data_IF_403918367953
#
_entry.id   IF_403918367953
#
_cell.length_a   1.000
_cell.length_b   1.000
_cell.length_c   1.000
_cell.angle_alpha   90.00
_cell.angle_beta   90.00
_cell.angle_gamma   90.00
#
_symmetry.space_group_name_H-M   'P 1'
#
loop_
_entity.id
_entity.type
_entity.pdbx_description
1 polymer ?
#
# COMPACT_ATOMS: atom_id res chain seq x y z
N UNK A 1 -46.82 -30.70 7.12
CA UNK A 1 -45.43 -29.86 7.09
C UNK A 1 -45.69 -28.49 7.44
N UNK A 2 -45.30 -27.65 8.30
CA UNK A 2 -45.40 -26.24 8.55
C UNK A 2 -43.95 -25.62 7.68
N UNK A 3 -44.53 -24.00 6.92
CA UNK A 3 -43.47 -23.63 5.70
C UNK A 3 -41.83 -23.17 6.84
N UNK A 4 -40.99 -23.48 5.88
CA UNK A 4 -39.52 -22.46 6.39
C UNK A 4 -40.65 -21.45 6.66
N UNK A 5 -39.59 -20.89 7.44
CA UNK A 5 -39.62 -19.05 7.52
C UNK A 5 -39.13 -18.17 7.18
N UNK A 6 -39.24 -17.16 6.18
CA UNK A 6 -38.98 -16.41 5.41
C UNK A 6 -37.66 -15.79 6.10
N UNK A 7 -36.32 -15.33 5.09
CA UNK A 7 -35.03 -14.99 5.35
C UNK A 7 -35.97 -13.58 5.69
N UNK A 8 -35.24 -12.83 6.70
CA UNK A 8 -35.47 -11.16 6.67
C UNK A 8 -34.72 -10.53 5.99
N UNK A 9 -35.02 -9.48 4.90
CA UNK A 9 -34.65 -7.84 4.51
C UNK A 9 -34.03 -7.44 5.17
N UNK A 10 -32.63 -7.94 5.47
CA UNK A 10 -31.68 -6.78 5.95
C UNK A 10 -32.03 -5.34 5.18
N UNK A 11 -32.11 -4.44 5.52
CA UNK A 11 -31.98 -3.07 5.34
C UNK A 11 -30.45 -2.70 5.13
N UNK A 12 -29.85 -2.11 3.77
CA UNK A 12 -28.86 -1.65 3.49
C UNK A 12 -29.09 -0.29 3.90
N UNK A 13 -28.39 0.01 4.91
CA UNK A 13 -28.40 1.79 5.76
C UNK A 13 -27.00 1.96 4.84
N UNK A 14 -27.25 3.16 4.10
CA UNK A 14 -25.95 3.87 3.34
C UNK A 14 -25.17 4.50 4.68
N UNK A 15 -24.52 4.05 5.53
CA UNK A 15 -23.62 4.30 6.86
C UNK A 15 -22.84 5.29 6.57
N UNK A 16 -22.03 5.54 5.21
CA UNK A 16 -20.97 6.36 4.80
C UNK A 16 -20.73 7.61 4.91
N UNK A 17 -22.19 8.58 4.34
CA UNK A 17 -22.43 9.85 4.42
C UNK A 17 -22.28 10.07 6.06
N UNK A 18 -22.89 9.69 7.22
CA UNK A 18 -23.31 10.27 8.56
C UNK A 18 -22.37 10.02 9.18
N UNK A 19 -21.11 9.07 8.95
CA UNK A 19 -20.16 9.13 9.57
C UNK A 19 -19.10 10.41 9.50
N UNK A 20 -19.45 10.77 7.94
CA UNK A 20 -17.95 11.97 7.71
C UNK A 20 -18.34 13.14 8.51
N UNK A 21 -20.12 13.66 8.25
CA UNK A 21 -20.48 14.90 9.20
C UNK A 21 -19.86 14.79 10.61
N UNK A 22 -20.28 13.39 11.47
CA UNK A 22 -20.46 13.39 12.72
C UNK A 22 -18.56 13.12 13.10
N UNK A 23 -17.44 12.89 12.36
CA UNK A 23 -16.36 12.94 12.67
C UNK A 23 -15.99 14.24 12.63
N UNK A 24 -15.99 15.36 11.64
CA UNK A 24 -16.04 16.80 11.97
C UNK A 24 -16.34 17.33 13.25
N UNK A 25 -17.48 17.04 13.27
CA UNK A 25 -18.09 17.18 14.68
C UNK A 25 -17.44 17.07 16.26
N UNK A 26 -16.78 16.12 16.21
CA UNK A 26 -16.29 15.42 17.07
C UNK A 26 -15.06 16.27 17.28
N UNK A 27 -14.07 16.05 16.13
CA UNK A 27 -13.11 16.70 16.54
C UNK A 27 -12.77 18.29 16.88
N UNK A 28 -13.70 19.60 16.86
CA UNK A 28 -13.87 20.33 17.63
C UNK A 28 -14.08 20.47 19.06
N UNK A 29 -14.56 19.51 19.69
CA UNK A 29 -14.11 19.13 21.05
C UNK A 29 -13.29 18.43 21.72
N UNK A 30 -12.13 17.65 21.36
CA UNK A 30 -11.58 17.19 21.93
C UNK A 30 -9.58 17.71 21.95
N UNK A 31 -9.34 19.23 22.59
CA UNK A 31 -7.67 19.67 22.26
C UNK A 31 -8.11 19.67 23.86
N UNK A 32 -6.97 18.75 24.88
CA UNK A 32 -6.98 18.94 25.95
C UNK A 32 -5.73 20.25 26.05
N UNK A 33 -5.43 21.14 26.47
CA UNK A 33 -4.16 21.69 27.01
C UNK A 33 -2.98 21.92 26.02
N UNK A 34 -3.08 23.11 25.28
CA UNK A 34 -1.39 23.71 25.37
C UNK A 34 -1.27 24.46 24.33
N UNK A 35 -2.14 24.85 23.42
CA UNK A 35 -1.74 25.92 22.19
C UNK A 35 -1.67 26.89 22.83
N UNK A 36 -0.84 27.71 23.18
CA UNK A 36 -0.43 28.95 23.50
C UNK A 36 -0.61 29.77 21.94
N UNK A 37 -1.78 30.41 22.40
CA UNK A 37 -2.49 31.90 21.82
C UNK A 37 -1.96 32.67 20.91
N UNK A 38 -1.38 32.02 19.52
CA UNK A 38 -0.29 32.23 18.18
C UNK A 38 -0.75 33.58 18.23
N UNK A 39 -0.33 34.84 18.11
CA UNK A 39 -0.87 35.99 17.44
C UNK A 39 -1.78 35.63 15.88
N UNK A 40 -2.33 36.49 15.18
CA UNK A 40 -3.20 36.00 14.11
C UNK A 40 -1.61 36.89 12.95
N UNK A 41 -0.61 35.95 12.44
CA UNK A 41 0.27 35.91 11.23
C UNK A 41 -0.50 35.14 10.11
N UNK A 42 -1.29 36.87 9.44
CA UNK A 42 -1.93 36.51 8.01
C UNK A 42 -0.92 35.85 6.81
N UNK A 43 -0.52 34.74 7.04
CA UNK A 43 0.63 34.45 6.37
C UNK A 43 1.08 32.51 5.94
N UNK A 44 0.35 32.01 7.21
CA UNK A 44 0.51 30.51 6.92
C UNK A 44 -0.54 29.73 5.90
N UNK A 45 0.14 30.02 4.77
CA UNK A 45 -0.37 29.12 3.25
C UNK A 45 -0.35 28.09 3.76
N UNK A 46 -0.02 27.35 4.29
CA UNK A 46 -0.16 25.62 4.47
C UNK A 46 -1.37 24.62 4.60
N UNK A 47 -1.59 24.25 3.51
CA UNK A 47 -2.96 23.34 3.13
C UNK A 47 -2.36 22.00 3.72
N UNK A 48 -4.05 21.48 4.26
CA UNK A 48 -4.14 20.05 3.94
C UNK A 48 -4.26 19.40 2.83
N UNK A 49 -3.69 20.12 1.97
CA UNK A 49 -3.54 19.66 0.10
C UNK A 49 -5.42 19.83 -0.72
N UNK A 50 -5.84 20.70 0.08
CA UNK A 50 -7.33 21.72 -0.30
C UNK A 50 -7.21 23.54 -0.26
N UNK A 51 -7.72 24.12 -1.58
CA UNK A 51 -8.04 25.17 -0.95
C UNK A 51 -9.06 25.46 -0.07
N UNK A 52 -9.23 26.64 0.24
CA UNK A 52 -10.64 26.96 0.89
C UNK A 52 -11.71 26.82 0.60
N UNK A 53 -11.82 26.40 -1.06
CA UNK A 53 -12.95 25.95 -1.68
C UNK A 53 -13.07 24.45 -1.91
N UNK A 54 -12.11 23.59 -1.46
CA UNK A 54 -12.21 22.27 -1.60
C UNK A 54 -11.71 21.55 -3.07
N UNK A 55 -10.87 22.50 -3.30
CA UNK A 55 -10.25 22.39 -4.82
C UNK A 55 -8.81 21.95 -4.26
N UNK A 56 -8.39 20.48 -4.76
CA UNK A 56 -7.05 19.87 -4.81
C UNK A 56 -6.13 20.17 -5.38
N UNK A 57 -4.95 20.63 -4.83
CA UNK A 57 -3.50 21.00 -5.53
C UNK A 57 -3.18 20.30 -6.63
N UNK A 58 -2.51 20.34 -7.52
CA UNK A 58 -2.15 19.82 -8.85
C UNK A 58 -0.85 20.30 -9.76
N UNK A 59 -0.31 19.54 -10.42
CA UNK A 59 0.40 19.87 -11.36
C UNK A 59 2.32 20.10 -10.27
N UNK A 60 2.31 19.66 -9.66
CA UNK A 60 3.44 19.26 -8.59
C UNK A 60 4.37 19.68 -9.67
N UNK A 61 5.54 21.13 -9.26
CA UNK A 61 6.62 21.51 -9.42
C UNK A 61 7.65 20.58 -9.42
N UNK A 62 8.80 19.98 -9.85
CA UNK A 62 10.24 18.96 -9.95
C UNK A 62 10.87 19.46 -9.09
N UNK A 63 11.10 20.79 -8.85
CA UNK A 63 12.10 21.77 -8.21
C UNK A 63 11.69 21.95 -6.67
N UNK A 64 10.43 22.04 -6.75
CA UNK A 64 9.59 22.24 -5.27
C UNK A 64 9.97 21.00 -4.35
N UNK A 65 10.15 19.77 -4.81
CA UNK A 65 9.91 18.43 -4.44
C UNK A 65 11.58 17.54 -4.87
N UNK A 66 12.46 18.46 -5.39
CA UNK A 66 13.81 17.59 -5.66
C UNK A 66 14.76 17.30 -4.77
N UNK A 67 14.60 17.93 -3.32
CA UNK A 67 15.21 17.80 -2.00
C UNK A 67 14.97 17.05 -1.37
N UNK A 68 13.41 16.69 -1.53
CA UNK A 68 12.25 15.49 -0.93
C UNK A 68 12.80 14.61 -0.86
N UNK A 69 13.67 13.79 -1.97
CA UNK A 69 13.54 12.71 -2.70
C UNK A 69 14.45 11.47 -1.71
N UNK A 70 14.03 10.47 -1.55
CA UNK A 70 14.77 9.50 -0.48
C UNK A 70 14.75 8.55 -1.91
N UNK A 71 16.58 8.53 -2.02
CA UNK A 71 17.19 6.79 -2.88
C UNK A 71 16.71 5.89 -1.97
N UNK A 72 16.24 4.67 -2.69
CA UNK A 72 16.51 3.19 -2.43
C UNK A 72 18.48 3.13 -2.10
N UNK A 73 18.38 2.67 -0.95
CA UNK A 73 20.23 2.47 -0.96
C UNK A 73 20.89 0.85 -0.72
N UNK A 74 20.05 0.68 -1.35
CA UNK A 74 19.93 -1.37 -1.62
C UNK A 74 20.47 -1.87 -2.73
N UNK A 75 21.80 -2.68 -1.99
CA UNK A 75 22.71 -3.29 -3.04
C UNK A 75 21.74 -4.31 -4.62
N UNK A 76 22.10 -3.22 -5.70
CA UNK A 76 21.74 -4.46 -6.75
C UNK A 76 22.13 -5.65 -6.71
N UNK A 77 21.57 -6.52 -6.58
CA UNK A 77 21.58 -7.90 -7.12
C UNK A 77 20.87 -8.49 -8.43
N UNK A 78 21.41 -9.46 -9.18
CA UNK A 78 20.92 -9.84 -10.66
C UNK A 78 19.46 -11.07 -10.29
N UNK A 79 18.79 -11.19 -10.92
CA UNK A 79 18.08 -12.32 -10.98
C UNK A 79 18.14 -13.42 -10.84
N UNK A 80 17.83 -14.32 -10.17
CA UNK A 80 18.36 -16.21 -9.38
C UNK A 80 17.87 -16.74 -10.75
N UNK A 81 16.65 -16.56 -11.66
CA UNK A 81 16.21 -17.50 -12.42
C UNK A 81 15.72 -16.42 -13.61
N UNK A 82 16.94 -17.09 -14.91
CA UNK A 82 16.82 -15.55 -15.75
C UNK A 82 15.72 -15.88 -17.22
N UNK A 83 14.86 -17.25 -16.41
CA UNK A 83 13.51 -17.31 -17.39
C UNK A 83 12.07 -16.29 -16.87
N UNK A 84 10.98 -16.81 -17.84
CA UNK A 84 9.60 -16.78 -17.95
C UNK A 84 9.16 -17.43 -16.73
N UNK A 85 7.83 -16.42 -15.98
CA UNK A 85 7.17 -17.71 -15.25
C UNK A 85 6.83 -18.75 -15.39
N UNK A 86 6.52 -19.57 -16.72
CA UNK A 86 6.45 -20.32 -17.52
C UNK A 86 7.08 -21.43 -17.49
N UNK A 87 8.63 -20.68 -17.98
CA UNK A 87 9.56 -21.61 -17.90
C UNK A 87 9.92 -21.90 -16.44
N UNK A 88 9.88 -21.12 -15.42
CA UNK A 88 10.48 -21.34 -13.65
C UNK A 88 9.35 -22.62 -13.42
N UNK A 89 8.02 -22.95 -13.87
CA UNK A 89 6.80 -23.47 -13.76
C UNK A 89 7.08 -25.03 -14.19
N UNK A 90 7.24 -24.99 -15.55
CA UNK A 90 8.04 -26.07 -16.31
C UNK A 90 8.77 -27.20 -15.26
N UNK A 91 10.09 -26.07 -14.96
CA UNK A 91 10.88 -26.71 -14.39
C UNK A 91 10.98 -27.45 -13.04
N UNK A 92 9.99 -27.14 -12.35
CA UNK A 92 9.20 -27.46 -11.17
C UNK A 92 8.32 -28.25 -11.43
N UNK A 93 7.75 -28.56 -12.44
CA UNK A 93 6.08 -29.39 -12.47
C UNK A 93 6.09 -30.44 -12.13
N UNK A 94 7.11 -31.24 -11.09
CA UNK A 94 6.92 -31.67 -10.21
C UNK A 94 6.41 -30.99 -8.62
N UNK A 95 6.28 -30.32 -8.80
CA UNK A 95 6.16 -29.29 -7.51
C UNK A 95 4.95 -29.05 -7.43
N UNK A 96 3.53 -29.51 -7.37
CA UNK A 96 2.49 -28.48 -7.56
C UNK A 96 1.76 -27.47 -6.28
N UNK A 97 2.89 -27.75 -5.28
CA UNK A 97 2.69 -26.55 -4.35
C UNK A 97 3.26 -25.46 -4.81
N UNK A 98 4.16 -25.35 -5.46
CA UNK A 98 4.78 -24.07 -5.99
C UNK A 98 4.06 -23.41 -6.70
N UNK A 99 3.70 -24.55 -7.79
CA UNK A 99 2.72 -23.73 -8.97
C UNK A 99 1.08 -23.02 -8.29
N UNK A 100 1.09 -23.53 -7.23
CA UNK A 100 0.00 -22.73 -6.48
C UNK A 100 0.47 -20.99 -6.17
N UNK A 101 1.93 -20.72 -5.40
CA UNK A 101 1.90 -20.07 -4.62
C UNK A 101 2.01 -18.92 -6.01
N UNK A 102 2.90 -19.25 -7.22
CA UNK A 102 2.82 -18.30 -7.95
C UNK A 102 1.32 -17.83 -8.59
N UNK A 103 0.28 -18.42 -8.31
CA UNK A 103 -0.73 -17.95 -9.04
C UNK A 103 -1.98 -17.26 -7.85
N UNK A 104 -2.20 -15.85 -8.16
CA UNK A 104 -3.71 -15.42 -7.91
C UNK A 104 -4.47 -15.83 -8.11
N UNK A 105 -6.13 -15.87 -7.50
CA UNK A 105 -7.05 -16.26 -7.94
C UNK A 105 -8.11 -15.51 -8.01
N UNK A 106 -8.29 -14.82 -9.53
CA UNK A 106 -8.80 -13.88 -10.09
C UNK A 106 -10.21 -13.74 -10.64
N UNK A 107 -11.70 -12.96 -11.00
CA UNK A 107 -12.27 -12.99 -12.02
C UNK A 107 -12.40 -12.04 -12.98
N UNK A 108 -12.05 -12.33 -14.53
CA UNK A 108 -12.46 -11.39 -15.33
C UNK A 108 -13.54 -11.03 -15.92
N UNK A 109 -13.65 -9.34 -16.15
CA UNK A 109 -15.22 -9.11 -16.45
C UNK A 109 -15.21 -9.19 -17.84
N UNK A 110 -16.21 -10.17 -18.22
CA UNK A 110 -16.74 -10.17 -19.91
C UNK A 110 -16.89 -8.80 -20.70
N UNK A 111 -17.49 -7.96 -20.10
CA UNK A 111 -17.39 -6.36 -20.43
C UNK A 111 -16.55 -5.37 -21.29
N UNK A 112 -15.40 -5.48 -19.89
CA UNK A 112 -14.27 -4.55 -20.11
C UNK A 112 -13.05 -5.31 -19.72
N UNK A 113 -13.04 -6.46 -19.42
CA UNK A 113 -11.72 -7.31 -19.34
C UNK A 113 -10.95 -7.22 -17.96
N UNK A 114 -11.02 -5.97 -17.05
CA UNK A 114 -10.65 -6.22 -15.74
C UNK A 114 -10.61 -7.31 -15.17
N UNK A 115 -9.49 -7.23 -14.24
CA UNK A 115 -8.95 -8.39 -13.79
C UNK A 115 -9.37 -7.96 -12.05
N UNK A 116 -10.65 -8.46 -11.48
CA UNK A 116 -11.35 -8.38 -10.05
C UNK A 116 -11.07 -9.42 -9.76
N UNK A 117 -10.98 -9.07 -8.27
CA UNK A 117 -10.73 -9.89 -6.79
C UNK A 117 -11.64 -11.22 -7.08
N UNK A 118 -11.31 -12.64 -6.68
CA UNK A 118 -12.39 -13.37 -6.86
C UNK A 118 -13.55 -13.53 -6.10
N UNK A 119 -13.74 -12.82 -4.96
CA UNK A 119 -14.83 -12.55 -4.12
C UNK A 119 -15.96 -11.67 -4.86
N UNK A 120 -15.36 -10.60 -5.32
CA UNK A 120 -15.90 -9.82 -6.22
C UNK A 120 -17.18 -10.58 -6.67
N UNK A 121 -18.91 -10.01 -7.00
CA UNK A 121 -19.71 -10.61 -7.60
C UNK A 121 -20.43 -9.60 -9.26
N UNK A 122 -20.05 -8.46 -8.82
CA UNK A 122 -19.58 -7.02 -10.04
C UNK A 122 -17.95 -6.64 -10.28
N UNK A 123 -18.41 -6.15 -11.47
CA UNK A 123 -16.76 -5.34 -11.66
C UNK A 123 -16.52 -4.13 -11.37
N UNK A 124 -15.58 -4.00 -10.39
CA UNK A 124 -15.51 -2.68 -9.83
C UNK A 124 -14.97 -1.41 -10.71
N UNK A 125 -15.22 -1.31 -11.89
CA UNK A 125 -15.34 -0.38 -12.91
C UNK A 125 -16.41 -0.27 -13.85
N UNK A 126 -16.95 -1.39 -14.29
CA UNK A 126 -18.21 -1.20 -14.88
C UNK A 126 -18.90 -1.40 -14.34
N UNK A 127 -19.27 -2.11 -13.36
CA UNK A 127 -20.29 -2.40 -12.17
C UNK A 127 -20.95 -3.39 -12.88
N UNK A 128 -20.43 -4.29 -14.30
CA UNK A 128 -21.34 -5.71 -14.94
C UNK A 128 -20.99 -6.91 -14.01
N UNK A 129 -22.00 -8.08 -14.26
CA UNK A 129 -22.22 -9.11 -13.05
C UNK A 129 -20.53 -9.54 -13.29
N UNK A 130 -19.52 -10.45 -12.66
CA UNK A 130 -18.55 -11.15 -12.75
C UNK A 130 -19.18 -12.73 -13.04
N UNK A 131 -18.17 -13.41 -13.82
CA UNK A 131 -18.46 -14.98 -14.16
C UNK A 131 -18.37 -15.54 -12.07
N UNK A 132 -19.01 -16.67 -12.37
CA UNK A 132 -18.50 -17.27 -11.24
C UNK A 132 -17.14 -18.45 -11.32
N UNK A 133 -16.85 -18.23 -12.51
CA UNK A 133 -15.34 -19.17 -12.92
C UNK A 133 -14.48 -18.16 -12.63
N UNK A 134 -13.19 -19.09 -11.92
CA UNK A 134 -11.96 -17.91 -11.34
C UNK A 134 -11.37 -18.22 -12.63
N UNK A 135 -9.99 -17.25 -12.38
CA UNK A 135 -9.04 -17.42 -13.53
C UNK A 135 -8.00 -16.81 -12.98
N UNK A 136 -6.27 -17.38 -13.15
CA UNK A 136 -5.22 -17.02 -12.93
C UNK A 136 -4.68 -16.15 -13.30
N UNK A 137 -3.85 -15.15 -12.27
CA UNK A 137 -2.80 -14.24 -12.86
C UNK A 137 -1.76 -14.83 -11.84
N UNK A 138 -0.18 -14.05 -12.57
CA UNK A 138 0.93 -14.18 -11.81
C UNK A 138 1.05 -13.76 -9.64
N UNK A 139 1.29 -14.06 -9.48
CA UNK A 139 1.52 -13.82 -8.27
C UNK A 139 3.04 -13.42 -7.78
N UNK A 140 2.77 -11.43 -8.26
CA UNK A 140 4.06 -10.66 -8.22
C UNK A 140 5.32 -11.11 -7.22
N UNK A 141 4.45 -11.21 -5.98
CA UNK A 141 5.21 -11.04 -4.53
C UNK A 141 6.16 -12.42 -4.99
N UNK A 142 5.65 -13.97 -5.27
CA UNK A 142 6.48 -15.13 -5.36
C UNK A 142 7.17 -14.42 -6.34
N UNK A 143 7.08 -13.99 -7.88
CA UNK A 143 7.93 -14.01 -8.42
C UNK A 143 9.37 -13.11 -8.13
N UNK A 144 8.80 -11.73 -6.82
CA UNK A 144 10.11 -11.31 -6.46
C UNK A 144 10.95 -12.36 -5.77
N UNK A 145 10.47 -13.53 -4.97
CA UNK A 145 10.91 -14.39 -3.83
C UNK A 145 11.66 -15.32 -4.39
N UNK A 146 10.95 -15.41 -5.77
CA UNK A 146 11.95 -16.48 -6.77
C UNK A 146 12.92 -15.79 -7.53
N UNK A 147 12.83 -15.00 -7.60
CA UNK A 147 14.29 -13.69 -8.59
C UNK A 147 14.07 -14.00 -9.93
N UNK A 148 12.59 -14.06 -10.51
CA UNK A 148 12.02 -14.67 -11.60
C UNK A 148 12.26 -13.07 -12.51
N UNK A 149 13.18 -13.09 -13.69
CA UNK A 149 13.69 -12.29 -14.52
C UNK A 149 12.41 -12.09 -15.37
N UNK A 150 11.42 -12.62 -15.72
CA UNK A 150 10.88 -12.18 -17.46
C UNK A 150 9.15 -12.32 -17.23
N UNK A 151 8.51 -11.82 -17.18
CA UNK A 151 7.00 -11.68 -16.77
C UNK A 151 6.46 -10.79 -17.91
N UNK A 152 4.57 -10.37 -17.23
CA UNK A 152 4.11 -9.34 -18.15
C UNK A 152 4.50 -8.18 -17.26
N UNK A 153 5.30 -8.06 -16.38
CA UNK A 153 5.60 -6.74 -15.76
C UNK A 153 7.18 -7.35 -14.87
N UNK A 154 8.37 -5.99 -14.80
CA UNK A 154 9.29 -5.72 -14.62
C UNK A 154 9.27 -6.29 -12.89
N UNK A 155 9.91 -8.35 -12.82
CA UNK A 155 10.29 -8.52 -11.24
C UNK A 155 11.14 -7.63 -10.59
N UNK A 156 11.84 -6.46 -11.10
CA UNK A 156 12.59 -5.64 -10.36
C UNK A 156 11.49 -4.78 -9.19
N UNK A 157 12.06 -4.42 -8.07
CA UNK A 157 11.08 -3.47 -8.02
C UNK A 157 12.43 -2.62 -6.93
N UNK A 158 11.48 -2.00 -5.92
CA UNK A 158 12.03 -1.00 -5.28
C UNK A 158 12.86 -0.87 -4.01
N UNK A 159 13.48 -1.93 -3.56
CA UNK A 159 13.67 -2.56 -2.33
C UNK A 159 13.87 -1.37 -1.28
N UNK A 160 13.57 -1.63 -0.05
CA UNK A 160 13.81 -0.40 1.13
C UNK A 160 14.76 -1.37 1.91
N UNK A 161 14.27 -2.85 2.57
CA UNK A 161 14.96 -3.81 3.36
C UNK A 161 14.93 -5.12 2.73
N UNK A 162 15.59 -5.75 3.07
CA UNK A 162 15.97 -6.92 2.27
C UNK A 162 16.46 -7.84 3.87
N UNK A 163 15.97 -9.13 4.10
CA UNK A 163 16.74 -10.04 4.89
C UNK A 163 16.51 -11.38 4.47
N UNK A 164 17.02 -12.65 4.78
CA UNK A 164 16.07 -14.08 4.00
C UNK A 164 14.86 -14.18 4.24
N UNK A 165 13.95 -13.25 5.42
CA UNK A 165 12.82 -13.71 6.13
C UNK A 165 12.21 -12.68 5.67
N UNK A 166 12.49 -11.46 5.56
CA UNK A 166 11.57 -10.55 5.32
C UNK A 166 12.04 -9.31 4.08
N UNK A 167 10.90 -8.70 3.23
CA UNK A 167 11.59 -7.60 2.29
C UNK A 167 10.65 -6.63 2.30
N UNK A 168 10.88 -5.48 2.77
CA UNK A 168 10.06 -4.30 2.27
C UNK A 168 10.72 -3.51 1.26
N UNK A 169 9.33 -2.72 0.49
CA UNK A 169 9.59 -2.13 -0.92
C UNK A 169 8.79 -1.04 -1.12
N UNK A 170 8.76 -0.21 -1.85
CA UNK A 170 7.81 0.83 -1.97
C UNK A 170 7.10 0.35 -2.61
N UNK A 171 5.41 0.74 -2.49
CA UNK A 171 4.40 0.52 -3.20
C UNK A 171 4.08 1.56 -4.34
N UNK A 172 3.92 0.70 -5.48
CA UNK A 172 3.65 0.67 -6.76
C UNK A 172 2.27 2.02 -7.08
N UNK A 173 1.46 1.93 -6.21
CA UNK A 173 0.59 2.92 -6.08
C UNK A 173 0.29 3.60 -4.61
N UNK A 174 1.71 3.84 -4.42
CA UNK A 174 1.81 4.72 -3.30
C UNK A 174 0.98 5.69 -2.95
N UNK A 175 0.38 6.17 -1.57
CA UNK A 175 -0.63 6.93 -1.51
C UNK A 175 0.00 8.42 -0.96
N UNK A 176 0.43 7.66 -0.18
CA UNK A 176 1.19 9.07 0.87
C UNK A 176 3.15 8.97 -0.23
N UNK A 177 4.02 10.30 0.21
CA UNK A 177 5.41 10.03 -0.04
C UNK A 177 6.26 9.25 0.32
N UNK A 178 5.77 8.12 1.28
CA UNK A 178 5.90 6.88 2.36
C UNK A 178 5.41 6.05 2.59
N UNK A 179 5.08 4.89 1.20
CA UNK A 179 4.22 3.82 1.19
C UNK A 179 5.03 3.03 1.09
N UNK A 180 4.96 2.00 1.99
CA UNK A 180 5.57 0.85 2.41
C UNK A 180 5.18 -0.45 2.01
N UNK A 181 5.23 -1.70 1.34
CA UNK A 181 4.99 -3.00 1.73
C UNK A 181 6.11 -3.65 2.53
N UNK A 182 5.73 -4.56 3.52
CA UNK A 182 6.77 -5.26 4.04
C UNK A 182 5.51 -7.03 3.79
N UNK A 183 6.28 -8.10 3.17
CA UNK A 183 6.24 -9.18 2.98
C UNK A 183 7.22 -10.61 3.93
N UNK A 184 6.72 -11.06 4.20
CA UNK A 184 7.75 -12.81 4.75
C UNK A 184 8.26 -13.02 3.30
N UNK A 185 9.41 -13.40 2.97
CA UNK A 185 9.91 -14.62 2.50
C UNK A 185 10.22 -15.73 2.81
N UNK A 186 10.53 -16.40 3.78
CA UNK A 186 10.79 -17.55 4.55
C UNK A 186 9.31 -18.49 4.52
N UNK A 187 8.43 -17.80 4.20
CA UNK A 187 6.66 -18.39 4.51
C UNK A 187 6.10 -18.54 3.52
N UNK A 188 5.41 -19.01 2.55
CA UNK A 188 4.08 -18.62 2.26
C UNK A 188 2.85 -18.26 2.59
N UNK A 189 2.27 -17.37 2.77
CA UNK A 189 0.95 -17.06 3.53
C UNK A 189 -0.34 -16.08 3.14
N UNK A 190 -1.12 -17.18 2.00
CA UNK A 190 -1.89 -16.44 1.07
C UNK A 190 -2.52 -14.85 1.34
N UNK A 191 -3.08 -14.87 2.68
CA UNK A 191 -3.33 -13.33 3.36
C UNK A 191 -3.24 -13.63 4.41
N UNK A 192 -3.90 -12.72 5.88
CA UNK A 192 -3.61 -12.61 7.08
C UNK A 192 -4.58 -13.05 7.64
N UNK A 193 -5.78 -13.96 7.09
CA UNK A 193 -6.50 -14.94 7.83
C UNK A 193 -5.76 -15.86 8.68
N UNK A 194 -4.51 -16.68 7.46
CA UNK A 194 -4.06 -17.84 7.83
C UNK A 194 -3.20 -17.83 8.85
N UNK A 195 -3.18 -16.49 9.34
CA UNK A 195 -2.43 -15.86 10.51
C UNK A 195 -3.06 -16.78 11.75
N UNK A 196 -4.73 -17.00 11.42
CA UNK A 196 -5.43 -17.49 12.61
C UNK A 196 -5.14 -18.61 13.07
N UNK A 197 -4.76 -19.49 11.84
CA UNK A 197 -4.30 -21.06 12.43
C UNK A 197 -3.08 -20.93 13.09
N UNK A 198 -2.53 -20.12 13.81
CA UNK A 198 -1.45 -20.16 14.39
C UNK A 198 -1.30 -18.74 15.49
N UNK A 199 -1.81 -18.41 15.84
CA UNK A 199 -2.34 -16.74 16.19
C UNK A 199 -1.31 -16.26 17.07
N UNK A 200 -0.30 -17.38 17.81
CA UNK A 200 0.76 -16.97 18.81
C UNK A 200 2.00 -16.20 17.85
N UNK A 201 2.52 -17.28 16.92
CA UNK A 201 3.50 -17.58 15.72
C UNK A 201 2.93 -15.92 15.12
N UNK A 202 1.74 -15.95 14.36
CA UNK A 202 0.98 -15.11 13.64
C UNK A 202 1.31 -13.67 14.21
N UNK A 203 1.04 -13.36 15.12
CA UNK A 203 1.42 -12.14 16.01
C UNK A 203 3.06 -11.89 15.93
N UNK A 204 3.86 -12.59 16.48
CA UNK A 204 5.07 -12.95 16.40
C UNK A 204 5.43 -12.05 14.97
N UNK A 205 4.76 -12.39 13.89
CA UNK A 205 5.27 -12.50 12.53
C UNK A 205 4.92 -11.08 12.40
N UNK A 206 3.58 -10.58 12.20
CA UNK A 206 3.13 -9.57 11.90
C UNK A 206 3.86 -8.39 12.81
N UNK A 207 4.16 -8.74 14.41
CA UNK A 207 4.90 -7.49 15.21
C UNK A 207 6.57 -7.57 14.72
N UNK A 208 7.01 -8.32 14.25
CA UNK A 208 8.32 -7.90 13.57
C UNK A 208 8.61 -7.42 12.09
N UNK A 209 6.93 -7.78 11.37
CA UNK A 209 7.13 -7.20 9.61
C UNK A 209 6.83 -5.48 10.66
N UNK A 210 6.49 -5.15 11.11
CA UNK A 210 5.69 -3.77 11.68
C UNK A 210 6.95 -3.17 12.27
N UNK A 211 7.84 -3.84 12.75
CA UNK A 211 9.23 -2.99 13.82
C UNK A 211 10.20 -2.79 12.61
N UNK A 212 10.33 -3.99 11.81
CA UNK A 212 11.49 -4.07 10.62
C UNK A 212 10.69 -2.83 9.79
N UNK A 213 9.57 -2.30 9.36
CA UNK A 213 9.78 -1.62 8.30
C UNK A 213 9.54 -0.30 9.03
N UNK A 214 9.03 -0.12 9.97
CA UNK A 214 9.33 0.64 10.63
C UNK A 214 10.91 1.28 10.94
N UNK A 215 11.91 0.64 11.70
CA UNK A 215 13.13 0.96 11.55
C UNK A 215 13.60 1.39 10.20
N UNK A 216 13.21 0.92 9.00
CA UNK A 216 13.69 1.22 7.43
C UNK A 216 13.02 2.74 7.35
N UNK A 217 11.41 2.59 7.41
CA UNK A 217 10.88 4.61 7.82
C UNK A 217 11.80 5.03 8.35
N UNK A 218 12.20 5.17 9.66
CA UNK A 218 13.07 6.25 10.80
C UNK A 218 14.12 6.18 10.08
N UNK A 219 14.52 5.52 9.86
CA UNK A 219 16.36 5.41 8.91
C UNK A 219 16.25 6.66 7.60
N UNK A 220 15.16 5.42 6.73
CA UNK A 220 15.92 6.27 5.36
C UNK A 220 14.45 7.40 5.26
N UNK A 221 13.66 7.65 5.60
CA UNK A 221 12.58 8.42 5.46
C UNK A 221 12.72 10.01 6.68
N UNK A 222 12.49 9.37 8.25
CA UNK A 222 11.90 10.49 9.09
C UNK A 222 13.56 11.51 9.62
N UNK A 223 14.25 10.46 9.27
CA UNK A 223 16.08 11.05 9.63
C UNK A 223 16.12 11.87 8.14
N UNK A 224 15.60 11.61 6.86
CA UNK A 224 16.10 12.58 6.09
C UNK A 224 15.43 13.71 6.05
N UNK A 225 16.13 15.07 6.75
CA UNK A 225 15.44 15.93 6.97
C UNK A 225 14.76 17.26 5.54
N UNK A 226 15.42 16.94 5.04
CA UNK A 226 14.64 17.80 3.39
C UNK A 226 13.67 17.00 3.40
N UNK A 227 13.36 15.83 2.79
CA UNK A 227 11.85 15.11 3.16
C UNK A 227 11.32 15.23 3.79
N UNK A 228 11.72 15.18 5.32
CA UNK A 228 10.69 15.64 6.60
C UNK A 228 10.10 17.14 6.46
N UNK A 229 10.94 18.19 6.13
CA UNK A 229 11.09 19.31 6.08
C UNK A 229 9.62 19.56 4.75
N UNK A 230 9.93 19.08 3.99
CA UNK A 230 8.96 19.10 2.96
C UNK A 230 7.31 18.49 3.30
N UNK A 231 7.78 17.66 3.74
CA UNK A 231 6.18 16.77 3.70
C UNK A 231 5.58 17.23 5.55
N UNK A 232 6.43 17.47 6.92
CA UNK A 232 5.76 17.26 7.82
C UNK A 232 5.89 19.01 8.06
N UNK A 233 4.27 19.43 8.56
CA UNK A 233 4.38 21.45 9.11
C UNK A 233 5.83 21.29 9.98
N UNK A 234 6.28 19.88 11.29
CA UNK A 234 6.42 20.53 12.13
C UNK A 234 7.69 19.94 11.81
N UNK A 235 8.07 19.57 10.24
CA UNK A 235 9.48 18.71 9.79
C UNK A 235 10.65 19.65 10.39
N UNK A 236 10.58 20.91 10.32
CA UNK A 236 12.19 21.59 10.59
C UNK A 236 12.86 21.34 11.73
N UNK A 237 11.66 21.14 12.68
CA UNK A 237 12.33 20.65 14.18
C UNK A 237 13.50 19.76 14.58
N UNK A 238 13.69 19.85 15.30
CA UNK A 238 15.05 18.65 15.80
C UNK A 238 14.24 17.56 16.22
N UNK A 239 15.08 16.53 15.55
CA UNK A 239 14.58 15.11 15.31
C UNK A 239 15.07 14.50 16.71
N UNK A 240 14.01 14.24 18.06
CA UNK A 240 14.31 13.50 19.27
C UNK A 240 14.20 11.99 18.94
N UNK A 241 14.35 11.57 19.90
CA UNK A 241 13.93 9.91 20.25
C UNK A 241 12.34 10.03 20.55
N UNK A 242 11.68 10.76 21.48
CA UNK A 242 10.80 11.43 21.30
C UNK A 242 9.81 11.47 20.54
N UNK A 243 10.17 12.62 19.48
CA UNK A 243 9.36 13.02 18.86
C UNK A 243 9.65 11.50 17.56
N UNK A 244 11.04 10.94 17.18
CA UNK A 244 10.31 9.62 16.49
C UNK A 244 9.68 8.92 16.73
N UNK A 245 9.71 8.81 18.00
CA UNK A 245 8.55 7.84 18.53
C UNK A 245 7.00 8.78 18.15
N UNK A 246 7.09 9.70 18.55
CA UNK A 246 5.63 10.07 17.91
C UNK A 246 5.18 10.25 16.70
N UNK A 247 6.28 10.29 15.82
CA UNK A 247 6.07 9.79 14.23
C UNK A 247 5.20 8.69 14.01
N UNK A 248 5.82 7.40 14.71
CA UNK A 248 4.87 6.06 14.46
C UNK A 248 3.52 6.41 14.50
N UNK A 249 2.58 7.25 15.40
CA UNK A 249 1.88 7.08 15.73
C UNK A 249 0.89 7.62 14.54
N UNK A 250 1.45 8.28 13.45
CA UNK A 250 1.09 8.55 12.53
C UNK A 250 1.17 7.81 10.83
N UNK A 251 1.23 6.58 11.44
CA UNK A 251 1.60 5.56 10.60
C UNK A 251 0.26 4.77 9.83
N UNK A 252 -0.09 4.71 8.99
CA UNK A 252 -2.01 4.23 8.75
C UNK A 252 -1.39 2.40 8.19
N UNK A 253 -1.42 1.65 8.86
CA UNK A 253 -1.00 0.43 8.33
C UNK A 253 -1.67 -0.69 8.65
N UNK A 254 -1.75 -1.71 7.60
CA UNK A 254 -2.82 -2.93 7.40
C UNK A 254 -2.93 -3.66 6.51
N UNK A 255 -3.67 -5.03 6.19
CA UNK A 255 -4.07 -5.53 5.35
C UNK A 255 -4.99 -5.35 4.28
N UNK A 256 -5.49 -5.67 3.01
CA UNK A 256 -6.36 -5.71 2.34
C UNK A 256 -7.08 -7.02 1.91
N UNK A 257 -8.58 -6.85 2.15
CA UNK A 257 -9.21 -8.10 1.77
C UNK A 257 -9.75 -8.30 0.77
N UNK A 258 -10.15 -9.11 -0.09
CA UNK A 258 -9.09 -10.19 -0.45
C UNK A 258 -7.75 -9.26 -1.35
N UNK A 259 -6.42 -9.69 -0.86
CA UNK A 259 -5.42 -9.01 -1.31
C UNK A 259 -5.18 -9.33 -2.66
N UNK A 260 -4.69 -8.66 -3.43
CA UNK A 260 -4.30 -8.47 -4.53
C UNK A 260 -2.76 -8.93 -5.11
N UNK A 261 -2.21 -9.56 -4.56
CA UNK A 261 -1.01 -10.62 -4.64
C UNK A 261 -1.35 -11.88 -3.38
N UNK A 262 -1.84 -12.78 -3.43
CA UNK A 262 -2.12 -13.83 -2.98
C UNK A 262 -0.79 -14.12 -2.15
N UNK A 263 0.04 -13.43 -1.23
CA UNK A 263 0.66 -13.38 -0.42
C UNK A 263 0.65 -12.22 0.81
N UNK A 264 1.18 -12.62 2.11
CA UNK A 264 0.62 -11.56 3.21
C UNK A 264 1.73 -10.16 2.72
N UNK A 265 1.34 -9.71 2.93
CA UNK A 265 1.61 -8.16 2.90
C UNK A 265 1.16 -6.75 3.66
N UNK A 266 1.67 -6.40 4.22
CA UNK A 266 1.28 -5.02 5.26
C UNK A 266 1.48 -3.86 4.64
N UNK A 267 0.63 -3.38 4.25
CA UNK A 267 0.96 -1.63 4.11
C UNK A 267 1.07 -0.88 4.63
N UNK A 268 1.95 -0.27 4.55
CA UNK A 268 2.76 0.83 5.73
C UNK A 268 2.67 1.71 5.31
N UNK A 269 1.86 2.85 5.76
CA UNK A 269 1.71 4.30 4.98
C UNK A 269 2.40 5.74 6.48
N UNK A 270 3.25 6.09 5.92
CA UNK A 270 3.35 7.32 7.06
C UNK A 270 2.70 8.70 6.28
N UNK A 271 2.33 8.91 6.66
CA UNK A 271 1.15 10.18 6.43
C UNK A 271 1.98 11.34 6.53
N UNK A 272 1.43 12.61 5.60
CA UNK A 272 0.45 12.63 5.08
C UNK A 272 0.12 11.64 3.34
N UNK A 273 -1.28 11.29 3.48
CA UNK A 273 -1.57 11.27 1.91
C UNK A 273 -1.10 12.20 1.15
N UNK A 274 -1.04 11.85 -0.31
CA UNK A 274 -0.88 13.20 -1.56
C UNK A 274 -2.00 13.70 -1.39
N UNK A 275 -2.20 15.13 -2.02
CA UNK A 275 -3.43 16.13 -2.71
C UNK A 275 -4.47 15.22 -3.15
N UNK A 276 -4.58 13.82 -4.14
CA UNK A 276 -5.29 13.59 -4.79
C UNK A 276 -5.49 12.44 -4.17
N UNK A 277 -4.90 11.64 -3.14
CA UNK A 277 -4.90 10.74 -2.58
C UNK A 277 -6.07 10.83 -1.64
N UNK A 278 -5.50 12.20 -0.87
CA UNK A 278 -6.77 12.85 0.20
C UNK A 278 -8.14 13.16 0.23
N UNK A 279 -8.21 13.59 -1.15
CA UNK A 279 -9.79 13.32 -1.68
C UNK A 279 -10.15 12.18 -1.97
N UNK A 280 -9.48 11.24 -2.57
CA UNK A 280 -10.35 10.06 -2.91
C UNK A 280 -10.26 9.66 -1.13
N UNK A 281 -9.86 9.59 -0.43
CA UNK A 281 -10.06 9.34 0.84
C UNK A 281 -11.24 9.82 1.95
N UNK A 282 -11.43 11.58 1.52
CA UNK A 282 -12.55 11.93 1.92
C UNK A 282 -13.79 11.30 1.46
N UNK A 283 -14.04 11.16 0.07
CA UNK A 283 -14.42 10.20 -1.20
C UNK A 283 -15.04 8.99 -1.08
N UNK A 284 -14.49 8.38 0.41
CA UNK A 284 -14.79 7.04 1.14
C UNK A 284 -13.90 5.83 0.25
N UNK A 285 -13.28 6.19 -1.16
CA UNK A 285 -12.42 5.19 -1.96
C UNK A 285 -11.12 4.22 -1.35
N UNK A 286 -10.97 4.85 -0.19
CA UNK A 286 -9.56 4.47 0.71
C UNK A 286 -10.23 3.75 1.91
N UNK A 287 -9.50 2.63 2.26
CA UNK A 287 -9.55 2.25 3.88
C UNK A 287 -11.08 1.59 3.68
N UNK A 288 -11.58 1.40 2.74
CA UNK A 288 -13.22 0.75 2.91
C UNK A 288 -13.10 -0.29 4.25
N UNK A 289 -14.20 0.01 4.73
CA UNK A 289 -14.60 -1.25 6.00
C UNK A 289 -14.72 -2.58 4.89
N UNK A 290 -14.40 -4.11 5.51
CA UNK A 290 -14.39 -5.25 5.21
C UNK A 290 -13.22 -5.21 4.00
N UNK A 291 -12.97 -4.31 3.41
CA UNK A 291 -11.68 -3.90 2.71
C UNK A 291 -10.54 -3.90 3.13
N UNK A 292 -10.10 -3.00 3.93
CA UNK A 292 -8.67 -2.53 4.94
C UNK A 292 -9.38 -2.90 6.50
N UNK A 293 -7.91 -3.60 6.74
CA UNK A 293 -7.78 -4.50 7.95
C UNK A 293 -6.74 -3.76 8.64
N UNK A 294 -7.06 -2.59 9.99
CA UNK A 294 -5.85 -2.32 10.59
C UNK A 294 -5.38 -3.44 11.23
N UNK A 295 -4.04 -3.12 11.40
CA UNK A 295 -2.51 -4.14 11.69
C UNK A 295 -3.33 -4.02 13.24
N UNK A 296 -3.98 -2.80 13.80
CA UNK A 296 -3.91 -3.47 15.34
C UNK A 296 -5.65 -4.20 15.50
N UNK A 297 -6.23 -4.41 14.64
CA UNK A 297 -7.41 -5.05 14.60
C UNK A 297 -7.02 -6.76 14.61
N UNK A 298 -5.95 -6.61 13.69
CA UNK A 298 -5.43 -7.83 13.64
C UNK A 298 -4.41 -8.29 14.44
N UNK A 299 -3.60 -7.63 15.07
CA UNK A 299 -2.95 -7.91 16.25
C UNK A 299 -3.70 -8.14 17.02
N UNK A 300 -4.89 -7.81 17.80
CA UNK A 300 -6.15 -7.91 18.81
C UNK A 300 -6.60 -9.17 18.34
N UNK A 301 -7.15 -9.53 17.57
CA UNK A 301 -7.62 -10.94 17.41
C UNK A 301 -6.52 -12.12 17.42
N UNK A 302 -4.96 -11.88 16.76
CA UNK A 302 -4.21 -13.02 17.46
C UNK A 302 -4.19 -12.53 18.96
N UNK A 303 -3.78 -12.03 19.44
CA UNK A 303 -3.42 -11.81 20.93
C UNK A 303 -4.73 -12.31 21.83
N UNK A 304 -5.39 -13.10 21.65
CA UNK A 304 -6.56 -13.80 21.96
C UNK A 304 -6.26 -15.21 22.01
N UNK A 305 -5.16 -15.48 20.98
CA UNK A 305 -4.09 -16.90 20.75
C UNK A 305 -5.47 -18.34 20.41
N UNK A 306 -6.67 -17.87 20.42
CA UNK A 306 -7.39 -18.51 19.57
C UNK A 306 -7.35 -18.96 18.32
N UNK A 307 -7.42 -19.91 17.85
CA UNK A 307 -7.31 -20.91 16.88
C UNK A 307 -8.38 -20.98 15.37
N UNK A 308 -8.49 -20.23 14.66
CA UNK A 308 -9.40 -20.62 13.48
C UNK A 308 -9.16 -21.40 12.46
N UNK A 309 -9.79 -22.23 11.72
CA UNK A 309 -9.28 -23.51 10.55
C UNK A 309 -10.27 -22.32 9.31
N UNK A 310 -9.12 -21.60 9.09
CA UNK A 310 -9.37 -21.03 8.02
C UNK A 310 -8.93 -21.48 6.65
N UNK A 311 -9.80 -21.41 5.27
CA UNK A 311 -9.49 -21.45 4.07
C UNK A 311 -9.37 -20.43 3.52
N UNK A 312 -9.66 -20.60 1.89
CA UNK A 312 -9.54 -19.69 1.24
C UNK A 312 -10.82 -19.01 1.08
N UNK A 313 -11.61 -19.72 1.18
CA UNK A 313 -13.27 -19.71 1.09
C UNK A 313 -14.24 -19.00 2.03
N UNK A 314 -13.10 -19.16 3.00
CA UNK A 314 -13.74 -18.51 4.75
C UNK A 314 -14.06 -16.75 4.66
N UNK A 315 -15.21 -16.82 4.12
CA UNK A 315 -15.59 -15.15 4.63
C UNK A 315 -14.59 -14.49 5.86
N UNK A 316 -14.56 -12.99 4.93
CA UNK A 316 -14.29 -12.34 6.21
C UNK A 316 -15.41 -11.76 7.42
N UNK A 317 -16.61 -11.67 6.71
CA UNK A 317 -17.59 -11.87 8.03
C UNK A 317 -17.55 -12.76 9.24
N UNK A 318 -17.27 -13.98 8.33
CA UNK A 318 -17.09 -15.37 9.37
C UNK A 318 -16.33 -14.97 10.98
N UNK A 319 -15.01 -14.78 9.92
CA UNK A 319 -13.74 -13.90 11.28
C UNK A 319 -14.03 -12.74 11.94
N UNK A 320 -14.61 -11.95 11.22
CA UNK A 320 -15.53 -10.65 12.36
C UNK A 320 -16.44 -11.21 13.19
N UNK A 321 -17.56 -11.96 12.61
CA UNK A 321 -18.43 -12.42 13.70
C UNK A 321 -17.91 -13.31 14.79
N UNK A 322 -17.29 -14.18 14.60
CA UNK A 322 -16.36 -14.82 15.24
C UNK A 322 -15.67 -14.47 16.28
N UNK A 323 -14.91 -13.13 16.19
CA UNK A 323 -14.48 -12.10 17.17
C UNK A 323 -14.80 -10.80 17.78
N UNK A 324 -16.11 -10.71 16.93
CA UNK A 324 -16.51 -9.36 17.49
C UNK A 324 -17.23 -9.40 18.96
N UNK A 325 -17.44 -10.03 19.90
CA UNK A 325 -17.75 -9.97 20.84
C UNK A 325 -16.13 -9.52 22.06
N UNK A 326 -15.31 -9.67 21.37
CA UNK A 326 -14.00 -9.26 22.33
C UNK A 326 -12.83 -8.72 21.67
N UNK A 327 -13.32 -8.30 20.08
CA UNK A 327 -12.21 -7.55 19.16
C UNK A 327 -13.10 -6.66 18.10
N UNK A 328 -14.14 -5.57 18.62
CA UNK A 328 -14.86 -5.02 17.54
C UNK A 328 -14.47 -4.80 16.34
N UNK A 329 -14.24 -5.45 15.12
CA UNK A 329 -13.65 -4.79 13.80
C UNK A 329 -14.76 -3.68 13.31
N UNK A 330 -15.43 -2.98 13.67
CA UNK A 330 -16.12 -1.73 13.13
C UNK A 330 -15.58 -0.21 13.66
N UNK A 331 -15.28 -0.83 15.08
CA UNK A 331 -15.20 0.51 15.92
C UNK A 331 -13.28 0.91 15.48
N UNK A 332 -12.35 -0.45 15.41
CA UNK A 332 -11.29 -0.62 15.46
C UNK A 332 -11.37 0.08 13.91
N UNK A 333 -11.96 -0.06 13.12
CA UNK A 333 -11.94 0.16 11.49
C UNK A 333 -12.31 1.95 11.54
N UNK A 334 -13.41 2.24 12.46
CA UNK A 334 -13.76 3.55 12.22
C UNK A 334 -12.37 4.54 13.05
N UNK A 335 -12.10 4.17 13.98
CA UNK A 335 -10.29 4.47 14.73
C UNK A 335 -9.88 4.69 14.24
N UNK A 336 -9.26 3.90 12.84
CA UNK A 336 -8.26 3.81 12.21
C UNK A 336 -8.54 4.87 11.13
N UNK A 337 -9.77 4.53 10.42
CA UNK A 337 -10.05 5.60 9.74
C UNK A 337 -9.84 7.24 10.21
N UNK A 338 -10.48 7.65 11.12
CA UNK A 338 -10.56 8.66 11.86
C UNK A 338 -8.96 9.53 12.24
N UNK A 339 -8.17 8.07 12.33
CA UNK A 339 -6.55 8.64 12.92
C UNK A 339 -6.11 9.13 11.09
N UNK A 340 -6.71 8.57 10.04
CA UNK A 340 -6.29 9.11 8.86
C UNK A 340 -6.22 10.99 8.54
N UNK A 341 -7.32 11.03 9.41
CA UNK A 341 -7.59 12.90 9.21
C UNK A 341 -6.70 12.97 10.15
N UNK A 342 -6.84 13.24 11.48
CA UNK A 342 -6.42 13.44 12.36
C UNK A 342 -4.47 13.25 12.19
N UNK A 343 -4.40 12.69 11.45
CA UNK A 343 -2.69 12.09 10.98
C UNK A 343 -2.54 13.08 9.21
N UNK A 344 -3.40 13.27 9.15
CA UNK A 344 -3.17 13.92 7.53
C UNK A 344 -3.08 15.68 8.21
N UNK A 345 -4.19 16.34 8.94
CA UNK A 345 -4.53 17.28 9.29
C UNK A 345 -2.99 17.93 9.83
N UNK A 346 -2.67 16.97 10.56
CA UNK A 346 -1.40 17.48 11.61
C UNK A 346 -0.70 17.52 11.16
N UNK A 347 -0.01 16.71 9.99
CA UNK A 347 1.23 16.14 9.46
C UNK A 347 1.62 17.41 8.29
N UNK A 348 0.60 17.07 7.30
CA UNK A 348 0.54 17.64 6.02
C UNK A 348 0.88 19.13 6.08
N UNK A 349 2.12 19.00 5.46
CA UNK A 349 2.43 20.63 4.95
C UNK A 349 2.67 20.50 3.09
N UNK A 350 1.42 20.60 2.56
CA UNK A 350 1.41 21.33 1.08
C UNK A 350 1.65 22.69 1.29
N UNK A 351 1.76 23.17 0.35
CA UNK A 351 1.80 24.63 -0.35
C UNK A 351 1.17 24.21 -1.60
N UNK A 352 0.45 25.73 -1.77
CA UNK A 352 0.25 26.26 -3.21
C UNK A 352 1.31 26.08 -3.71
N UNK A 353 2.37 26.92 -3.53
CA UNK A 353 3.35 27.61 -4.17
C UNK A 353 4.00 26.60 -4.97
N UNK A 354 3.88 25.34 -4.14
CA UNK A 354 4.74 24.16 -4.69
C UNK A 354 4.08 23.33 -6.06
N UNK A 355 2.60 24.02 -6.27
CA UNK A 355 1.72 23.23 -7.73
C UNK A 355 1.30 24.49 -8.84
N UNK A 356 1.21 23.83 -9.79
CA UNK A 356 1.01 24.98 -10.83
C UNK A 356 -0.79 25.45 -10.82
N UNK A 357 -1.40 24.39 -10.74
CA UNK A 357 -3.06 24.56 -10.44
C UNK A 357 -3.70 23.90 -9.24
N UNK A 358 -5.17 23.93 -9.14
CA UNK A 358 -5.94 23.75 -8.20
C UNK A 358 -7.13 23.06 -9.35
N UNK A 359 -7.54 21.47 -8.71
CA UNK A 359 -8.10 20.77 -9.72
C UNK A 359 -9.84 20.82 -8.77
N UNK A 360 -11.03 21.69 -9.21
CA UNK A 360 -12.40 21.69 -8.63
C UNK A 360 -13.22 20.60 -9.14
N UNK A 361 -13.86 20.26 -8.16
CA UNK A 361 -14.81 18.96 -8.81
C UNK A 361 -14.69 17.87 -9.15
N UNK A 362 -15.10 17.36 -10.50
CA UNK A 362 -15.09 16.11 -11.10
C UNK A 362 -14.10 16.18 -11.89
N UNK A 363 -12.91 17.40 -12.10
CA UNK A 363 -12.02 17.40 -12.82
C UNK A 363 -11.50 18.45 -14.15
N UNK A 364 -12.39 19.15 -13.79
CA UNK A 364 -12.54 19.96 -14.84
C UNK A 364 -10.95 20.90 -14.61
N UNK A 365 -10.06 21.56 -15.30
CA UNK A 365 -9.10 22.33 -15.26
C UNK A 365 -9.16 23.15 -16.34
N UNK A 366 -9.18 24.67 -15.38
CA UNK A 366 -9.42 25.86 -16.06
C UNK A 366 -8.41 26.10 -17.20
N UNK A 367 -8.29 26.34 -18.18
CA UNK A 367 -6.95 26.58 -19.31
C UNK A 367 -5.77 25.59 -19.25
N UNK A 368 -5.33 24.26 -19.02
CA UNK A 368 -5.00 23.39 -18.84
C UNK A 368 -5.54 22.35 -20.18
N UNK A 369 -4.34 21.75 -20.85
CA UNK A 369 -4.67 20.78 -22.05
C UNK A 369 -4.42 19.61 -21.34
N UNK A 370 -3.98 19.34 -20.54
CA UNK A 370 -3.91 17.96 -20.03
C UNK A 370 -5.88 17.61 -18.86
N UNK A 371 -5.36 16.13 -18.72
CA UNK A 371 -6.12 15.67 -18.33
C UNK A 371 -6.16 15.72 -16.68
N UNK A 372 -7.24 15.23 -15.54
CA UNK A 372 -6.83 14.68 -14.54
C UNK A 372 -5.69 13.84 -14.30
N UNK A 373 -5.93 12.57 -15.09
CA UNK A 373 -5.13 11.38 -15.14
C UNK A 373 -4.34 11.64 -15.35
N UNK A 374 -3.37 12.28 -16.37
CA UNK A 374 -2.11 13.39 -16.76
C UNK A 374 -1.89 13.80 -16.05
N UNK A 375 -2.43 14.93 -14.76
CA UNK A 375 -1.83 15.56 -13.53
C UNK A 375 -1.63 14.19 -12.77
N UNK A 376 -2.36 13.78 -12.44
CA UNK A 376 -2.06 12.80 -11.42
C UNK A 376 -0.86 11.90 -11.73
N UNK A 377 -0.60 11.21 -12.76
CA UNK A 377 0.35 10.62 -12.93
C UNK A 377 1.61 11.59 -13.19
N UNK A 378 1.70 12.47 -13.23
CA UNK A 378 2.74 13.74 -13.28
C UNK A 378 3.22 13.91 -11.98
N UNK A 379 2.08 14.39 -10.78
CA UNK A 379 2.19 14.44 -9.97
C UNK A 379 3.00 13.03 -8.65
N UNK A 380 2.72 12.26 -9.13
CA UNK A 380 2.78 10.84 -8.57
C UNK A 380 4.45 10.45 -9.03
N UNK A 381 4.62 11.01 -10.38
CA UNK A 381 6.24 10.86 -10.72
C UNK A 381 7.33 11.16 -9.82
N UNK A 382 6.74 13.09 -9.26
CA UNK A 382 7.47 13.85 -8.93
C UNK A 382 7.55 13.79 -7.09
N UNK A 383 6.50 13.57 -6.72
CA UNK A 383 6.13 13.41 -5.44
C UNK A 383 6.32 11.80 -4.33
N UNK A 384 5.83 11.09 -5.32
CA UNK A 384 6.39 9.41 -4.80
C UNK A 384 8.00 8.78 -4.81
N UNK A 385 8.16 8.11 -3.78
CA UNK A 385 9.49 7.37 -4.06
C UNK A 385 10.01 6.01 -4.60
N UNK A 386 8.78 5.59 -5.55
CA UNK A 386 8.93 4.27 -5.81
C UNK A 386 10.39 4.61 -6.86
N UNK A 387 10.95 3.01 -6.57
CA UNK A 387 12.05 3.26 -7.53
C UNK A 387 13.28 4.25 -7.57
N UNK A 388 13.28 5.13 -6.62
CA UNK A 388 14.42 6.10 -6.57
C UNK A 388 15.78 5.05 -5.86
N UNK A 389 16.70 6.20 -6.45
CA UNK A 389 17.34 7.10 -7.64
C UNK A 389 16.53 6.44 -8.81
N UNK A 390 15.57 7.37 -10.16
CA UNK A 390 15.51 7.63 -11.19
C UNK A 390 16.53 6.96 -12.62
N UNK A 391 16.51 6.08 -13.00
CA UNK A 391 17.42 5.38 -14.34
C UNK A 391 17.72 6.46 -15.13
N UNK A 392 19.24 7.27 -15.87
CA UNK A 392 19.52 8.61 -16.94
C UNK A 392 17.98 8.77 -18.06
N UNK A 393 17.07 7.73 -18.22
CA UNK A 393 16.15 8.02 -18.44
C UNK A 393 15.11 8.33 -17.96
N UNK A 394 15.10 8.59 -16.84
CA UNK A 394 14.24 9.24 -15.61
C UNK A 394 12.84 8.18 -15.42
N UNK A 395 13.70 6.66 -15.81
CA UNK A 395 12.47 5.21 -15.13
C UNK A 395 12.57 5.18 -13.92
N UNK A 396 11.83 4.55 -12.95
CA UNK A 396 11.57 4.10 -11.71
C UNK A 396 12.74 2.62 -11.69
N UNK A 397 13.91 2.84 -10.83
CA UNK A 397 14.94 1.82 -11.04
C UNK A 397 14.04 0.63 -10.08
N UNK A 398 14.95 -0.59 -10.04
CA UNK A 398 14.34 -1.78 -9.18
C UNK A 398 15.47 -2.59 -9.16
N UNK A 399 15.51 -3.44 -8.62
CA UNK A 399 16.59 -4.56 -8.43
C UNK A 399 16.04 -6.22 -8.25
N UNK A 400 16.57 -7.09 -7.87
CA UNK A 400 16.12 -8.38 -7.53
C UNK A 400 16.50 -8.57 -6.21
N UNK A 401 15.74 -9.38 -5.24
CA UNK A 401 15.67 -9.71 -3.90
C UNK A 401 17.05 -10.88 -3.81
N UNK A 402 17.88 -10.40 -3.22
CA UNK A 402 18.99 -10.72 -2.74
C UNK A 402 19.15 -11.86 -2.17
N UNK A 403 18.21 -12.84 -1.19
CA UNK A 403 17.90 -14.09 -0.61
C UNK A 403 16.64 -14.86 -1.66
N UNK A 404 16.90 -14.69 -3.10
CA UNK A 404 16.04 -15.45 -3.88
C UNK A 404 15.82 -17.03 -3.61
N UNK A 405 14.80 -17.80 -3.48
CA UNK A 405 15.14 -18.83 -3.59
C UNK A 405 14.67 -19.56 -4.45
N UNK A 406 15.58 -21.05 -4.67
CA UNK A 406 15.19 -21.87 -5.66
C UNK A 406 14.49 -23.04 -5.25
N UNK A 407 14.20 -23.09 -3.89
CA UNK A 407 13.63 -24.17 -3.46
C UNK A 407 11.50 -23.52 -3.29
N UNK A 408 10.76 -24.84 -3.12
CA UNK A 408 9.63 -24.18 -2.60
C UNK A 408 9.81 -23.45 -1.09
N UNK A 409 8.76 -21.92 -1.22
CA UNK A 409 9.01 -21.57 -0.06
C UNK A 409 7.73 -22.49 0.94
N UNK A 410 8.46 -23.07 2.25
CA UNK A 410 7.13 -23.69 2.87
C UNK A 410 5.57 -22.96 3.37
N UNK A 411 4.70 -23.17 2.99
CA UNK A 411 3.70 -23.18 3.86
C UNK A 411 3.51 -22.48 5.06
N UNK A 412 2.23 -21.88 5.50
CA UNK A 412 3.00 -21.45 6.45
C UNK A 412 2.64 -22.48 7.75
N UNK A 413 1.90 -23.44 7.67
CA UNK A 413 1.82 -24.47 8.31
C UNK A 413 2.33 -25.93 8.43
N UNK A 414 3.69 -25.84 7.57
CA UNK A 414 4.53 -26.85 7.23
C UNK A 414 5.52 -26.53 8.14
N UNK A 415 5.76 -24.90 8.60
CA UNK A 415 7.12 -24.77 9.25
C UNK A 415 7.13 -25.11 10.40
N UNK A 416 7.74 -26.10 11.30
CA UNK A 416 8.03 -26.03 12.49
C UNK A 416 8.26 -24.87 13.72
N UNK A 417 7.70 -24.64 14.29
CA UNK A 417 7.41 -24.27 15.75
C UNK A 417 8.69 -23.35 16.36
N UNK A 418 9.40 -24.43 16.29
CA UNK A 418 10.75 -24.73 16.55
C UNK A 418 11.54 -23.82 15.55
N UNK A 419 11.70 -23.75 14.27
CA UNK A 419 12.72 -23.73 13.52
C UNK A 419 12.45 -21.88 13.51
N UNK A 420 10.91 -21.72 13.32
CA UNK A 420 10.53 -20.21 13.84
C UNK A 420 10.58 -19.18 14.96
N UNK A 421 11.02 -19.77 15.45
CA UNK A 421 11.65 -19.20 16.62
C UNK A 421 12.96 -18.57 16.63
N UNK A 422 13.80 -19.40 15.86
CA UNK A 422 15.22 -19.33 15.90
C UNK A 422 15.41 -18.16 14.76
N UNK A 423 14.55 -18.08 13.65
CA UNK A 423 14.90 -17.56 12.42
C UNK A 423 14.75 -15.86 13.25
N UNK A 424 13.97 -15.70 14.01
CA UNK A 424 13.48 -14.32 14.31
C UNK A 424 14.34 -13.65 15.63
N UNK A 425 14.99 -14.62 16.20
CA UNK A 425 16.21 -13.79 17.22
C UNK A 425 17.40 -13.64 16.64
N UNK A 426 17.54 -13.61 15.38
CA UNK A 426 18.95 -13.27 14.32
C UNK A 426 18.47 -11.22 14.00
N UNK A 427 17.15 -10.90 13.71
CA UNK A 427 17.27 -10.08 13.18
C UNK A 427 16.74 -8.68 14.09
N UNK A 428 18.20 -8.86 15.29
CA UNK A 428 17.86 -7.46 16.12
C UNK A 428 19.48 -7.15 15.31
N UNK A 429 19.36 -5.86 14.94
CA UNK A 429 20.28 -4.88 14.24
C UNK A 429 21.23 -4.69 15.60
N UNK A 430 22.77 -5.36 15.06
CA UNK A 430 23.84 -5.06 15.58
C UNK A 430 23.98 -3.35 15.84
N UNK A 431 24.04 -2.87 16.76
CA UNK A 431 24.19 -1.59 17.23
C UNK A 431 24.88 -0.89 16.69
N UNK A 432 25.94 -1.73 16.08
CA UNK A 432 27.51 -0.86 15.24
C UNK A 432 28.10 -0.98 14.59
N UNK A 433 27.36 -0.26 13.40
CA UNK A 433 27.49 0.36 11.79
C UNK A 433 27.42 1.93 12.39
N UNK A 434 28.33 3.11 12.26
CA UNK A 434 28.03 4.46 11.78
C UNK A 434 28.22 4.50 10.46
N UNK A 435 27.70 5.62 10.27
CA UNK A 435 27.86 5.84 8.52
C UNK A 435 28.87 7.08 8.49
N UNK A 436 29.30 6.60 7.21
CA UNK A 436 30.61 7.56 6.29
C UNK A 436 30.15 7.47 4.96
N UNK A 437 29.53 8.57 4.64
CA UNK A 437 29.54 9.17 3.75
C UNK A 437 28.78 9.71 2.74
N UNK A 438 29.55 11.12 1.89
CA UNK A 438 28.72 12.07 1.20
C UNK A 438 28.99 12.62 -0.03
N UNK A 439 28.50 13.19 -1.26
CA UNK A 439 28.34 13.83 -2.29
C UNK A 439 27.78 12.63 -3.42
N UNK A 440 27.44 13.25 -3.93
CA UNK A 440 26.94 14.47 -5.20
C UNK A 440 27.03 14.52 -6.79
N UNK A 441 26.04 15.11 -7.48
CA UNK A 441 26.10 15.51 -8.97
C UNK A 441 25.07 14.92 -10.28
N UNK A 442 24.12 16.31 -10.01
CA UNK A 442 22.88 16.40 -10.76
C UNK A 442 23.27 16.01 -12.38
N UNK A 443 22.64 15.92 -13.10
CA UNK A 443 22.50 16.00 -15.27
C UNK A 443 20.79 16.07 -14.88
N UNK A 444 20.35 16.99 -16.05
CA UNK A 444 18.86 17.64 -16.33
C UNK A 444 18.77 16.86 -18.25
N UNK A 445 17.77 15.75 -18.42
CA UNK A 445 17.57 15.85 -19.37
C UNK A 445 15.89 15.38 -19.63
N UNK A 446 15.30 15.93 -20.89
CA UNK A 446 13.76 15.94 -20.78
C UNK A 446 13.07 14.21 -20.91
N UNK A 447 11.61 14.49 -20.34
CA UNK A 447 11.15 12.91 -20.29
C UNK A 447 9.94 12.58 -20.96
N UNK A 448 9.56 11.42 -21.38
CA UNK A 448 8.21 11.15 -22.17
C UNK A 448 7.63 9.93 -20.75
N UNK A 449 6.60 9.97 -20.74
CA UNK A 449 5.87 9.81 -19.48
C UNK A 449 5.10 8.39 -19.94
N UNK A 450 5.07 7.82 -21.40
CA UNK A 450 4.93 6.63 -21.64
C UNK A 450 4.67 5.30 -21.40
N UNK A 451 5.40 4.57 -20.27
CA UNK A 451 5.28 3.57 -19.60
C UNK A 451 4.64 3.75 -17.98
N UNK A 452 4.49 4.71 -17.61
CA UNK A 452 4.11 4.71 -16.47
C UNK A 452 2.88 4.65 -16.03
N UNK A 453 1.70 5.37 -17.71
CA UNK A 453 0.74 5.45 -17.99
C UNK A 453 0.29 3.93 -18.63
N UNK A 454 0.68 2.97 -19.15
CA UNK A 454 1.18 1.59 -19.40
C UNK A 454 0.99 0.84 -17.72
N UNK A 455 1.80 1.29 -17.19
CA UNK A 455 1.67 0.35 -15.75
C UNK A 455 0.26 0.31 -15.20
N UNK A 456 -0.35 1.73 -15.36
CA UNK A 456 -1.85 2.17 -14.62
C UNK A 456 -2.86 1.85 -15.62
N UNK A 457 -3.16 1.64 -16.44
CA UNK A 457 -3.48 1.42 -17.86
C UNK A 457 -3.97 -0.09 -17.51
N UNK A 458 -2.61 -0.78 -17.21
CA UNK A 458 -2.75 -2.76 -17.23
C UNK A 458 -3.11 -2.61 -15.45
N UNK A 459 -2.59 -2.07 -14.27
CA UNK A 459 -3.23 -2.09 -13.40
C UNK A 459 -4.89 -2.33 -12.86
N UNK A 460 -5.42 -1.08 -13.77
CA UNK A 460 -6.73 -0.65 -14.32
C UNK A 460 -7.46 -1.24 -14.81
N UNK A 461 -6.99 -2.22 -15.86
CA UNK A 461 -7.41 -3.03 -16.83
C UNK A 461 -7.89 -2.12 -18.09
N UNK A 462 -7.93 -0.76 -18.18
CA UNK A 462 -8.16 0.06 -19.56
C UNK A 462 -7.38 -0.68 -20.86
N UNK A 463 -7.69 -1.22 -21.68
CA UNK A 463 -7.30 -0.99 -23.04
C UNK A 463 -7.84 -0.13 -23.83
N UNK A 464 -7.48 1.23 -24.54
CA UNK A 464 -8.20 1.35 -25.58
C UNK A 464 -8.70 0.55 -26.41
N UNK A 465 -9.90 0.33 -26.39
CA UNK A 465 -10.62 0.28 -27.06
C UNK A 465 -10.70 1.16 -29.32
N UNK A 466 -9.15 0.66 -29.55
CA UNK A 466 -9.29 0.86 -30.68
C UNK A 466 -10.11 0.42 -31.87
N UNK A 467 -11.29 0.90 -32.26
CA UNK A 467 -12.25 1.13 -32.97
C UNK A 467 -12.48 0.83 -34.38
N UNK A 468 -10.91 -0.36 -34.47
CA UNK A 468 -10.98 -0.83 -35.89
C UNK A 468 -12.67 -1.60 -36.13
N UNK A 469 -13.09 -1.21 -37.45
CA UNK A 469 -14.32 -2.27 -37.91
C UNK A 469 -13.56 -2.82 -38.33
N UNK A 470 -14.11 -4.55 -38.84
CA UNK A 470 -13.59 -5.42 -39.13
C UNK A 470 -13.56 -5.06 -40.81
N UNK A 471 -12.81 -4.67 -41.39
CA UNK A 471 -12.73 -5.05 -43.33
C UNK A 471 -12.55 -6.56 -43.34
N UNK A 472 -13.84 -6.91 -43.90
CA UNK A 472 -14.72 -8.12 -44.31
C UNK A 472 -13.49 -8.52 -45.50
N UNK A 473 -13.00 -9.36 -45.45
CA UNK A 473 -12.21 -10.13 -47.21
C UNK A 473 -12.67 -11.77 -46.40
#
# INVERSE_FOLDING_TARGET
GKPAPKPKERRKTDNSAVLSVEVRKMMLCCDPEGAGSSTSDSGDQRLDGFSSSGAVLAGAKEEAFAGSRVDSRVEKSEPLFKGSVDEFLKLHEDEPKLARQMKNTIKKCKVCSKICAFSLSTCNECGSELPSEVTFSNNIFMGFIYGVQKGPFPYTISIRLQTPDLLAFDDLLSLTPCHLNIIPTSSYIPDWRFLLRRPSEGLRLITQMEDAVWECVAAQFIRHDAWRRKYFRNGGERLTKKRLQAYRKHVICGCNFPPSQFHLHIQYLMMPLTPFQYRMYQEGQHFTARRFFPLDYIKAVLALKESMQVTMETSVDDIIEHFDDRVNYDAMHADCYAQVERSHTLLANWRSEDFELTLEGDGSIPGSTRTKTELIAADKGIIQNYGRPYTPDGKPSGTYYKYARTERVPEWLDIDSKRFSQSLLQLRPSQNERDTSTTGSNLHAPHSGDQQRRWWEMLLGRRRGDGREPVSV
#
